data_IF_687786781914
#
_entry.id   IF_687786781914
#
_cell.length_a   1.000
_cell.length_b   1.000
_cell.length_c   1.000
_cell.angle_alpha   90.00
_cell.angle_beta   90.00
_cell.angle_gamma   90.00
#
_symmetry.space_group_name_H-M   'P 1'
#
loop_
_entity.id
_entity.type
_entity.pdbx_description
1 polymer ?
#
# COMPACT_ATOMS: atom_id res chain seq x y z
N UNK A 1 57.89 41.04 35.95
CA UNK A 1 56.24 41.58 35.48
C UNK A 1 56.63 40.46 33.89
N UNK A 2 55.73 39.37 34.46
CA UNK A 2 55.28 38.42 33.45
C UNK A 2 54.03 38.08 32.41
N UNK A 3 53.97 38.58 31.66
CA UNK A 3 52.61 38.31 30.80
C UNK A 3 51.72 37.58 31.12
N UNK A 4 50.37 37.23 31.51
CA UNK A 4 49.69 36.25 31.33
C UNK A 4 48.74 36.35 29.67
N UNK A 5 49.14 35.23 28.64
CA UNK A 5 48.59 35.18 27.48
C UNK A 5 47.01 34.48 28.00
N UNK A 6 45.81 35.01 27.63
CA UNK A 6 44.82 34.18 27.52
C UNK A 6 44.51 33.74 26.44
N UNK A 7 44.50 31.98 26.41
CA UNK A 7 44.24 31.31 25.64
C UNK A 7 42.73 31.11 26.19
N UNK A 8 41.84 31.47 24.87
CA UNK A 8 40.75 31.57 24.53
C UNK A 8 40.25 30.24 23.69
N UNK A 9 39.14 29.02 24.82
CA UNK A 9 38.89 28.10 23.94
C UNK A 9 37.93 28.40 22.95
N UNK A 10 38.14 28.23 22.24
CA UNK A 10 36.87 28.37 21.24
C UNK A 10 35.99 26.84 20.56
N UNK A 11 35.09 26.77 21.59
CA UNK A 11 33.78 25.78 21.31
C UNK A 11 33.49 25.59 20.20
N UNK A 12 33.87 24.68 19.28
CA UNK A 12 33.22 24.71 18.15
C UNK A 12 32.25 24.07 18.29
N UNK A 13 30.80 24.23 18.49
CA UNK A 13 29.89 23.38 18.37
C UNK A 13 28.90 23.29 17.16
N UNK A 14 29.52 21.69 16.90
CA UNK A 14 29.73 21.08 15.65
C UNK A 14 27.92 20.39 15.83
N UNK A 15 27.28 21.01 14.95
CA UNK A 15 25.67 20.47 15.19
C UNK A 15 25.78 19.81 14.04
N UNK A 16 25.52 18.53 14.54
CA UNK A 16 25.36 17.24 14.03
C UNK A 16 23.84 17.35 13.26
N UNK A 17 23.44 18.03 12.26
CA UNK A 17 21.99 17.59 11.54
C UNK A 17 22.01 16.15 10.90
N UNK A 18 21.93 15.14 11.86
CA UNK A 18 21.21 14.02 11.75
C UNK A 18 20.49 14.44 10.15
N UNK A 19 20.98 13.68 8.60
CA UNK A 19 20.27 13.94 7.96
C UNK A 19 18.78 12.92 8.35
N UNK A 20 17.68 13.15 8.13
CA UNK A 20 16.44 12.84 8.10
C UNK A 20 16.66 11.22 7.52
N UNK A 21 17.64 10.30 8.40
CA UNK A 21 17.70 9.11 7.63
C UNK A 21 15.72 8.79 6.49
N UNK A 22 16.17 8.45 4.89
CA UNK A 22 14.99 8.37 4.66
C UNK A 22 15.18 6.70 5.06
N UNK A 23 13.36 6.30 5.28
CA UNK A 23 13.22 5.09 6.22
C UNK A 23 13.04 3.94 4.87
N UNK A 24 13.54 2.20 5.12
CA UNK A 24 13.37 1.53 3.74
C UNK A 24 11.91 1.60 3.27
N UNK A 25 11.61 2.38 3.16
CA UNK A 25 10.04 2.54 2.62
C UNK A 25 10.11 3.81 1.71
N UNK A 26 10.55 4.42 2.09
CA UNK A 26 10.24 5.86 1.46
C UNK A 26 11.81 5.51 0.24
N UNK A 27 12.72 4.99 0.88
CA UNK A 27 13.61 4.93 -0.30
C UNK A 27 13.73 3.62 -1.37
N UNK A 28 12.64 2.57 -0.84
CA UNK A 28 11.96 1.78 -1.74
C UNK A 28 11.45 2.38 -3.04
N UNK A 29 9.98 3.45 -2.79
CA UNK A 29 9.46 4.47 -3.40
C UNK A 29 10.18 5.25 -4.22
N UNK A 30 11.55 5.94 -4.04
CA UNK A 30 12.71 6.36 -4.79
C UNK A 30 13.35 6.08 -5.70
N UNK A 31 13.66 4.40 -5.39
CA UNK A 31 14.03 3.41 -6.36
C UNK A 31 13.58 2.98 -7.35
N UNK A 32 12.14 3.24 -7.51
CA UNK A 32 11.51 3.38 -8.61
C UNK A 32 11.91 3.52 -10.09
N UNK A 33 11.92 2.63 -11.40
CA UNK A 33 11.61 1.55 -11.09
C UNK A 33 12.43 0.47 -11.02
N UNK A 34 13.73 0.25 -10.27
CA UNK A 34 15.21 -0.54 -10.13
C UNK A 34 14.94 -1.17 -9.40
N UNK A 35 13.91 -1.65 -9.23
CA UNK A 35 13.26 -2.81 -7.57
C UNK A 35 14.17 -4.47 -8.45
N UNK A 36 14.80 -4.37 -6.91
CA UNK A 36 15.47 -6.15 -7.78
C UNK A 36 15.48 -6.99 -6.34
N UNK A 37 14.38 -6.58 -5.47
CA UNK A 37 13.80 -7.98 -4.72
C UNK A 37 12.50 -7.21 -4.11
N UNK A 38 12.03 -8.42 -3.37
CA UNK A 38 10.42 -7.30 -2.41
C UNK A 38 10.71 -6.92 -1.62
N UNK A 39 9.34 -6.00 -1.28
CA UNK A 39 10.14 -4.94 -0.12
C UNK A 39 10.34 -6.41 1.41
N UNK A 40 10.37 -5.16 2.28
CA UNK A 40 10.82 -5.19 3.70
C UNK A 40 9.28 -5.30 4.49
N UNK A 41 8.64 -6.47 4.67
CA UNK A 41 7.44 -7.05 5.71
C UNK A 41 7.64 -7.68 6.45
N UNK A 42 6.44 -7.39 7.53
CA UNK A 42 6.28 -8.72 8.47
C UNK A 42 4.77 -9.24 8.31
N UNK A 43 4.69 -10.63 8.97
CA UNK A 43 3.50 -10.70 8.29
C UNK A 43 2.24 -10.53 8.97
N UNK A 44 1.55 -10.38 7.70
CA UNK A 44 0.69 -9.92 8.48
C UNK A 44 -0.68 -10.08 9.42
N UNK A 45 -0.97 -8.94 10.37
CA UNK A 45 -1.82 -9.43 11.67
C UNK A 45 -2.48 -8.24 11.58
N UNK A 46 -3.81 -8.85 11.97
CA UNK A 46 -5.04 -7.17 11.89
C UNK A 46 -5.22 -6.72 10.47
N UNK A 47 -5.71 -5.67 10.59
CA UNK A 47 -5.75 -4.76 9.83
C UNK A 47 -4.74 -3.82 9.81
N UNK A 48 -4.44 -3.36 8.48
CA UNK A 48 -4.08 -1.78 8.51
C UNK A 48 -4.19 -0.78 8.76
N UNK A 49 -3.23 -0.20 10.24
CA UNK A 49 -3.54 0.80 10.63
C UNK A 49 -2.86 2.50 9.75
N UNK A 50 -4.36 3.25 9.49
CA UNK A 50 -3.77 4.69 8.68
C UNK A 50 -3.48 5.93 9.50
N UNK A 51 -3.53 6.73 9.43
CA UNK A 51 -2.91 7.96 10.22
C UNK A 51 -4.63 9.25 10.19
N UNK A 52 -4.48 9.21 11.49
CA UNK A 52 -5.87 9.64 11.42
C UNK A 52 -7.05 10.89 10.52
N UNK A 53 -5.79 11.31 9.84
CA UNK A 53 -6.58 11.93 8.92
C UNK A 53 -6.56 11.89 7.34
N UNK A 54 -6.64 10.67 7.47
CA UNK A 54 -7.56 9.73 6.37
C UNK A 54 -8.87 9.20 7.04
N UNK A 55 -8.86 8.95 7.56
CA UNK A 55 -10.69 9.08 8.21
C UNK A 55 -11.61 9.96 7.32
N UNK A 56 -12.33 9.22 6.73
CA UNK A 56 -13.99 9.46 6.00
C UNK A 56 -13.64 8.79 4.54
N UNK A 57 -14.84 9.32 3.75
CA UNK A 57 -14.97 8.59 2.33
C UNK A 57 -14.15 9.74 1.53
N UNK A 58 -13.52 9.26 0.37
CA UNK A 58 -12.47 9.76 -0.53
C UNK A 58 -13.07 10.14 -2.02
N UNK A 59 -13.38 10.86 -2.80
CA UNK A 59 -13.43 10.84 -4.39
C UNK A 59 -11.83 10.81 -4.57
N UNK A 60 -11.12 9.48 -5.53
CA UNK A 60 -10.30 9.38 -6.06
C UNK A 60 -10.36 9.82 -7.53
N UNK A 61 -9.26 10.18 -7.83
CA UNK A 61 -8.80 9.99 -8.99
C UNK A 61 -7.18 9.37 -9.29
N UNK A 62 -7.31 8.57 -9.95
CA UNK A 62 -6.23 7.41 -10.16
C UNK A 62 -5.35 7.59 -11.23
N UNK A 63 -4.47 7.68 -11.38
CA UNK A 63 -3.91 7.91 -13.10
C UNK A 63 -2.56 6.84 -12.89
N UNK A 64 -2.67 5.69 -13.96
CA UNK A 64 -1.16 5.08 -14.43
C UNK A 64 -0.64 6.05 -15.51
N UNK A 65 0.59 6.49 -14.70
CA UNK A 65 1.44 7.38 -14.90
C UNK A 65 2.44 6.57 -15.89
N UNK A 66 3.46 5.18 -15.22
CA UNK A 66 4.18 4.85 -16.05
C UNK A 66 4.07 2.88 -16.04
N UNK A 67 4.42 2.14 -16.74
CA UNK A 67 4.32 0.89 -16.84
C UNK A 67 5.56 0.22 -17.15
N UNK A 68 6.46 -0.51 -16.32
CA UNK A 68 7.71 -1.06 -16.85
C UNK A 68 7.67 -3.11 -16.52
N UNK A 69 8.18 -3.44 -17.70
CA UNK A 69 8.29 -4.80 -17.48
C UNK A 69 9.98 -5.29 -17.38
N UNK A 70 10.37 -5.18 -16.24
CA UNK A 70 12.09 -5.11 -16.10
C UNK A 70 12.45 -6.84 -16.34
N UNK A 71 12.21 -7.45 -17.12
CA UNK A 71 12.49 -9.09 -17.31
C UNK A 71 12.13 -8.94 -19.05
N UNK A 72 11.15 -7.81 -19.67
CA UNK A 72 11.35 -8.12 -21.15
C UNK A 72 12.27 -8.27 -21.40
N UNK A 73 12.10 -8.84 -23.04
CA UNK A 73 11.33 -9.92 -23.66
C UNK A 73 11.02 -10.78 -23.10
N UNK A 74 11.59 -11.58 -22.21
CA UNK A 74 12.35 -13.14 -21.74
C UNK A 74 11.01 -13.36 -21.00
N UNK A 75 10.17 -12.50 -19.89
CA UNK A 75 9.53 -12.60 -19.05
C UNK A 75 7.81 -11.80 -19.12
N UNK A 76 7.18 -11.50 -19.48
CA UNK A 76 6.15 -10.49 -19.97
C UNK A 76 4.34 -11.39 -18.75
N UNK A 77 3.96 -10.65 -17.91
CA UNK A 77 2.93 -11.15 -17.22
C UNK A 77 1.36 -10.68 -18.39
N UNK A 78 0.92 -11.72 -18.27
CA UNK A 78 -0.47 -11.72 -19.15
C UNK A 78 -1.44 -10.26 -18.69
N UNK A 79 -1.74 -9.87 -19.33
CA UNK A 79 -2.23 -8.43 -19.90
C UNK A 79 -1.56 -6.77 -19.57
N UNK A 80 -0.30 -7.36 -19.44
CA UNK A 80 0.93 -6.09 -19.09
C UNK A 80 0.68 -5.16 -20.47
N UNK A 81 0.50 -5.70 -21.60
CA UNK A 81 0.37 -4.61 -22.72
C UNK A 81 -0.80 -4.06 -22.97
N UNK A 82 -1.86 -4.90 -22.26
CA UNK A 82 -3.41 -4.71 -22.16
C UNK A 82 -3.57 -3.58 -21.41
N UNK A 83 -2.62 -3.26 -20.35
CA UNK A 83 -3.02 -1.97 -19.71
C UNK A 83 -2.62 -1.16 -20.38
N UNK A 84 -2.02 -1.03 -20.99
CA UNK A 84 -1.12 0.30 -21.77
C UNK A 84 -2.17 1.24 -22.28
N UNK A 85 -3.27 0.57 -22.51
CA UNK A 85 -5.01 1.33 -22.55
C UNK A 85 -4.89 2.52 -21.60
N UNK A 86 -4.58 1.82 -20.13
CA UNK A 86 -5.03 3.03 -19.27
C UNK A 86 -3.99 3.90 -18.67
N UNK A 87 -2.76 4.01 -19.29
CA UNK A 87 -1.74 4.88 -19.58
C UNK A 87 -2.27 6.21 -18.98
N UNK A 88 -2.14 7.42 -18.61
CA UNK A 88 -2.17 8.93 -18.88
C UNK A 88 -3.58 8.99 -18.90
N UNK A 89 -5.01 7.84 -18.36
CA UNK A 89 -6.07 7.83 -18.21
C UNK A 89 -6.94 7.54 -16.65
N UNK A 90 -7.20 9.65 -16.45
CA UNK A 90 -7.81 9.06 -14.77
C UNK A 90 -8.87 8.19 -14.81
N UNK A 91 -9.01 7.21 -13.72
CA UNK A 91 -10.29 6.68 -13.32
C UNK A 91 -10.89 7.24 -11.92
N UNK A 92 -11.79 7.26 -11.90
CA UNK A 92 -12.77 7.87 -10.68
C UNK A 92 -13.54 7.07 -9.55
N UNK A 93 -12.95 6.54 -8.72
CA UNK A 93 -14.04 5.95 -7.59
C UNK A 93 -13.49 6.11 -6.18
N UNK A 94 -14.84 5.76 -5.34
CA UNK A 94 -14.31 5.95 -3.85
C UNK A 94 -13.43 4.96 -2.71
N UNK A 95 -13.10 5.70 -2.06
CA UNK A 95 -12.72 4.85 -0.84
C UNK A 95 -12.81 5.56 0.49
N UNK A 96 -13.11 4.67 1.56
CA UNK A 96 -13.44 4.80 2.36
C UNK A 96 -12.61 4.20 3.52
N UNK A 97 -11.99 5.44 4.78
CA UNK A 97 -11.27 4.45 5.81
C UNK A 97 -12.35 5.11 6.99
N UNK A 98 -12.43 4.63 8.04
CA UNK A 98 -13.18 4.17 9.11
C UNK A 98 -12.64 3.85 10.42
N UNK A 99 -12.95 4.83 11.67
CA UNK A 99 -12.63 4.65 13.13
C UNK A 99 -13.34 3.29 13.27
N UNK A 100 -12.34 2.17 13.93
CA UNK A 100 -12.76 1.36 14.31
C UNK A 100 -12.05 0.89 16.25
N UNK A 101 -13.13 -0.06 16.83
CA UNK A 101 -12.42 -0.11 18.25
C UNK A 101 -11.64 -1.21 18.19
N UNK A 102 -10.69 -1.33 17.91
CA UNK A 102 -9.99 -2.22 18.61
C UNK A 102 -9.45 -3.23 19.73
N UNK A 103 -10.11 -3.94 20.37
CA UNK A 103 -10.09 -5.13 21.53
C UNK A 103 -8.38 -5.13 21.67
N UNK A 104 -7.61 -4.65 22.33
CA UNK A 104 -6.07 -5.19 22.30
C UNK A 104 -6.64 -6.55 23.26
N UNK A 105 -6.57 -7.94 22.46
CA UNK A 105 -6.55 -9.10 23.35
C UNK A 105 -4.68 -9.39 23.59
N UNK A 106 -4.61 -8.35 24.94
CA UNK A 106 -3.39 -9.04 25.33
C UNK A 106 -3.43 -9.97 26.69
N UNK A 107 -2.14 -10.89 26.02
CA UNK A 107 -1.65 -12.20 25.83
C UNK A 107 -2.62 -12.93 27.17
N UNK A 108 -3.20 -14.30 27.67
CA UNK A 108 -3.94 -14.83 28.28
C UNK A 108 -2.39 -15.12 29.26
N UNK A 109 -1.37 -14.66 30.12
CA UNK A 109 -0.77 -15.29 30.92
C UNK A 109 -0.79 -14.35 32.09
N UNK A 110 -1.70 -13.20 32.19
CA UNK A 110 -1.66 -12.57 33.21
C UNK A 110 -3.31 -12.46 34.38
N UNK A 111 -3.30 -13.75 35.47
CA UNK A 111 -3.61 -13.41 36.12
C UNK A 111 -4.90 -12.59 36.65
N UNK A 112 -4.10 -11.08 36.82
CA UNK A 112 -5.28 -10.16 37.02
C UNK A 112 -5.88 -9.36 35.79
N UNK A 113 -7.41 -9.39 35.95
CA UNK A 113 -7.80 -8.75 34.24
C UNK A 113 -7.83 -7.13 34.71
N UNK A 114 -6.60 -7.05 33.68
CA UNK A 114 -6.66 -4.95 34.01
C UNK A 114 -7.76 -4.87 33.04
N UNK A 115 -8.55 -3.46 33.19
CA UNK A 115 -9.26 -2.95 31.94
C UNK A 115 -9.17 -3.03 30.63
N UNK A 116 -9.74 -3.71 29.65
CA UNK A 116 -9.45 -3.73 28.52
C UNK A 116 -9.20 -2.07 27.81
N UNK A 117 -8.60 -1.98 28.12
CA UNK A 117 -8.37 -0.65 26.97
C UNK A 117 -8.24 -0.62 25.11
N UNK A 118 -9.57 -0.03 25.02
CA UNK A 118 -10.34 -0.18 23.68
C UNK A 118 -9.26 1.04 22.93
N UNK A 119 -8.42 0.62 21.91
CA UNK A 119 -7.80 1.47 21.35
C UNK A 119 -8.56 1.56 19.82
N UNK A 120 -8.75 3.08 19.55
CA UNK A 120 -9.50 3.50 17.92
C UNK A 120 -8.32 2.92 16.99
N UNK A 121 -9.00 2.60 15.94
CA UNK A 121 -7.52 3.13 14.98
C UNK A 121 -8.36 3.00 13.65
N UNK A 122 -8.08 4.06 12.58
CA UNK A 122 -8.24 3.94 11.19
C UNK A 122 -7.61 3.16 10.43
N UNK A 123 -8.60 2.40 9.65
CA UNK A 123 -8.71 1.38 9.07
C UNK A 123 -9.41 1.36 7.49
N UNK A 124 -9.22 1.16 6.34
CA UNK A 124 -9.69 0.57 5.16
C UNK A 124 -11.13 -0.19 5.34
N UNK A 125 -12.01 0.58 4.91
CA UNK A 125 -13.25 -0.45 4.65
C UNK A 125 -12.88 -1.18 3.27
N UNK A 126 -12.15 -2.04 3.69
CA UNK A 126 -12.04 -3.14 2.29
C UNK A 126 -13.01 -3.61 1.44
N UNK A 127 -14.33 -3.79 1.94
CA UNK A 127 -15.58 -4.29 1.09
C UNK A 127 -16.04 -3.21 0.33
N UNK A 128 -15.97 -1.91 0.60
CA UNK A 128 -16.74 -0.88 -0.13
C UNK A 128 -15.24 -0.53 -1.05
N UNK A 129 -14.12 -0.31 -0.53
CA UNK A 129 -12.71 0.07 -1.72
C UNK A 129 -12.62 -0.99 -2.81
N UNK A 130 -12.87 -1.98 -2.07
CA UNK A 130 -12.72 -3.45 -2.99
C UNK A 130 -13.99 -3.11 -4.84
N UNK A 131 -15.30 -2.60 -3.93
CA UNK A 131 -16.46 -2.72 -4.67
C UNK A 131 -15.88 -1.87 -5.70
N UNK A 132 -15.67 -0.87 -5.23
CA UNK A 132 -16.05 0.51 -6.26
C UNK A 132 -14.30 0.65 -7.13
N UNK A 133 -13.41 -0.05 -6.47
CA UNK A 133 -11.88 -0.24 -6.91
C UNK A 133 -12.56 -1.26 -8.67
N UNK A 134 -12.68 -2.16 -8.01
CA UNK A 134 -13.20 -3.01 -9.12
C UNK A 134 -14.19 -2.74 -10.30
N UNK A 135 -15.02 -2.11 -9.33
CA UNK A 135 -16.19 -1.50 -10.73
C UNK A 135 -15.40 -0.30 -11.99
N UNK A 136 -14.61 0.55 -11.43
CA UNK A 136 -14.14 1.58 -11.79
C UNK A 136 -13.22 0.70 -13.14
N UNK A 137 -12.74 -0.38 -12.85
CA UNK A 137 -11.61 -0.41 -13.63
C UNK A 137 -12.25 -1.78 -14.72
N UNK A 138 -13.16 -2.45 -14.35
CA UNK A 138 -13.72 -3.61 -14.48
C UNK A 138 -15.25 -3.11 -15.57
N UNK A 139 -16.18 -2.20 -14.94
CA UNK A 139 -17.22 -1.91 -15.15
C UNK A 139 -18.21 -2.63 -14.28
N UNK A 140 -19.34 -2.01 -13.94
CA UNK A 140 -20.32 -2.17 -13.24
C UNK A 140 -21.49 -3.43 -12.89
N UNK A 141 -21.09 -3.83 -14.56
CA UNK A 141 -21.76 -4.57 -14.51
C UNK A 141 -21.21 -5.91 -14.51
N UNK A 142 -19.70 -6.02 -14.16
CA UNK A 142 -18.21 -7.29 -14.22
C UNK A 142 -18.43 -7.61 -12.72
N UNK A 143 -19.21 -7.10 -12.00
CA UNK A 143 -18.61 -7.32 -10.77
C UNK A 143 -19.89 -7.88 -9.58
N UNK A 144 -20.14 -9.04 -9.20
CA UNK A 144 -21.33 -9.48 -8.26
C UNK A 144 -20.95 -9.07 -7.24
N UNK A 145 -19.77 -9.35 -6.45
CA UNK A 145 -19.83 -8.89 -4.76
C UNK A 145 -17.95 -8.74 -4.53
N UNK A 146 -18.48 -8.08 -3.42
CA UNK A 146 -16.73 -7.67 -2.99
C UNK A 146 -16.74 -8.08 -1.41
N UNK A 147 -16.24 -8.90 -0.61
CA UNK A 147 -16.09 -9.48 0.73
C UNK A 147 -15.02 -9.98 1.35
N UNK A 148 -14.93 -9.31 2.49
CA UNK A 148 -13.59 -9.82 3.62
C UNK A 148 -14.08 -11.06 4.39
N UNK A 149 -13.25 -12.07 4.35
CA UNK A 149 -13.68 -13.37 5.02
C UNK A 149 -13.89 -13.02 6.87
N UNK A 150 -15.08 -13.25 6.83
CA UNK A 150 -15.44 -13.30 8.50
C UNK A 150 -14.13 -13.51 9.71
N UNK A 151 -13.25 -14.50 8.86
CA UNK A 151 -12.52 -15.67 9.96
C UNK A 151 -10.80 -15.07 9.53
N UNK A 152 -10.71 -13.62 8.77
CA UNK A 152 -9.48 -13.37 8.43
C UNK A 152 -10.13 -11.92 7.82
N UNK A 153 -9.58 -10.71 8.11
CA UNK A 153 -9.64 -9.33 7.67
C UNK A 153 -8.06 -9.46 6.46
N UNK A 154 -7.61 -10.36 6.35
CA UNK A 154 -6.84 -10.18 5.15
C UNK A 154 -6.87 -10.85 4.02
N UNK A 155 -8.57 -11.60 4.50
CA UNK A 155 -8.25 -12.55 3.44
C UNK A 155 -10.28 -11.42 2.78
N UNK A 156 -9.60 -11.40 1.17
CA UNK A 156 -10.71 -10.31 0.60
C UNK A 156 -11.32 -11.62 -0.62
N UNK A 157 -12.74 -11.41 -1.38
CA UNK A 157 -12.96 -12.32 -2.06
C UNK A 157 -13.83 -11.32 -2.87
N UNK A 158 -13.51 -11.58 -4.46
CA UNK A 158 -14.03 -10.58 -5.35
C UNK A 158 -14.73 -11.50 -6.03
N UNK A 159 -16.18 -11.31 -6.52
CA UNK A 159 -16.97 -12.66 -7.41
C UNK A 159 -17.17 -11.57 -8.53
N UNK A 160 -16.99 -12.62 -9.84
CA UNK A 160 -17.55 -11.32 -10.88
C UNK A 160 -18.44 -12.54 -11.26
N UNK A 161 -19.11 -11.42 -12.24
CA UNK A 161 -20.43 -12.13 -13.00
C UNK A 161 -20.70 -13.39 -13.83
N UNK A 162 -19.17 -13.32 -14.53
CA UNK A 162 -18.89 -14.48 -15.08
C UNK A 162 -18.72 -15.60 -14.31
N UNK A 163 -18.98 -16.03 -13.36
CA UNK A 163 -18.26 -16.97 -12.08
C UNK A 163 -16.74 -16.94 -11.87
N UNK A 164 -16.45 -16.07 -12.40
CA UNK A 164 -14.72 -15.87 -11.82
C UNK A 164 -14.69 -15.39 -10.68
N UNK A 165 -13.94 -16.26 -9.85
CA UNK A 165 -13.14 -15.30 -8.53
C UNK A 165 -11.83 -14.85 -8.94
N UNK A 166 -11.65 -13.76 -7.52
CA UNK A 166 -10.54 -13.08 -7.46
C UNK A 166 -10.17 -13.44 -5.82
N UNK A 167 -9.20 -14.45 -5.28
CA UNK A 167 -9.15 -14.21 -3.60
C UNK A 167 -7.92 -13.75 -3.74
N UNK A 168 -8.03 -12.68 -2.53
CA UNK A 168 -6.44 -11.40 -2.34
C UNK A 168 -6.07 -12.08 -0.64
N UNK A 169 -5.08 -12.48 -0.49
CA UNK A 169 -4.84 -12.57 0.92
C UNK A 169 -3.38 -11.63 0.96
N UNK A 170 -3.17 -10.64 1.91
CA UNK A 170 -2.71 -10.03 2.36
C UNK A 170 -1.55 -10.75 3.30
N UNK A 171 -0.54 -11.62 3.09
CA UNK A 171 0.07 -11.90 3.66
C UNK A 171 1.34 -11.10 4.40
N UNK A 172 1.90 -10.07 4.14
CA UNK A 172 2.79 -9.00 4.72
C UNK A 172 2.90 -7.86 4.86
N UNK A 173 3.48 -7.06 5.20
CA UNK A 173 2.72 -5.66 5.73
C UNK A 173 4.42 -4.35 6.36
N UNK A 174 4.31 -3.20 5.94
CA UNK A 174 5.20 -2.70 6.81
C UNK A 174 4.33 -1.51 6.48
N UNK A 175 4.86 -0.32 7.44
CA UNK A 175 4.15 1.13 7.47
C UNK A 175 5.28 2.27 8.00
N UNK A 176 5.65 2.87 7.20
CA UNK A 176 6.52 4.15 7.85
C UNK A 176 5.67 5.66 7.44
N UNK A 177 5.92 6.27 8.78
CA UNK A 177 5.67 7.65 8.94
C UNK A 177 6.50 8.60 9.09
N UNK A 178 7.22 9.18 7.97
CA UNK A 178 8.25 10.29 7.88
C UNK A 178 8.06 11.74 8.18
N UNK A 179 6.88 11.96 8.15
CA UNK A 179 5.91 13.15 9.51
C UNK A 179 5.08 12.97 9.22
N UNK A 180 4.60 14.09 9.68
CA UNK A 180 3.09 14.23 10.55
C UNK A 180 1.86 14.12 9.31
N UNK A 181 2.89 14.80 8.15
CA UNK A 181 1.96 14.68 7.02
C UNK A 181 1.83 13.42 5.77
N UNK A 182 3.13 13.02 6.65
CA UNK A 182 3.29 11.88 5.28
C UNK A 182 3.43 10.23 6.06
N UNK A 183 2.87 9.59 4.92
CA UNK A 183 2.59 7.97 5.71
C UNK A 183 2.78 6.84 4.21
N UNK A 184 3.63 6.14 4.72
CA UNK A 184 4.21 5.31 3.12
C UNK A 184 3.37 3.90 4.17
N UNK A 185 2.83 3.45 3.29
CA UNK A 185 2.55 1.84 3.18
C UNK A 185 2.65 0.88 2.28
N UNK A 186 3.00 -0.69 2.63
CA UNK A 186 2.98 -1.65 1.57
C UNK A 186 2.48 -2.49 2.38
N UNK A 187 2.03 -3.39 1.34
CA UNK A 187 1.56 -4.61 1.54
C UNK A 187 1.45 -5.85 0.40
N UNK A 188 2.12 -7.05 0.65
CA UNK A 188 2.07 -7.94 -0.05
C UNK A 188 0.93 -9.27 0.35
N UNK A 189 0.18 -8.99 -1.07
CA UNK A 189 -0.95 -10.28 -1.19
C UNK A 189 -0.49 -11.26 -2.38
N UNK A 190 -1.31 -12.23 -2.09
CA UNK A 190 -1.40 -14.08 -2.75
C UNK A 190 -2.66 -13.47 -3.24
N UNK A 191 -2.34 -13.50 -4.95
CA UNK A 191 -3.98 -13.44 -5.86
C UNK A 191 -4.18 -14.95 -6.46
N UNK A 192 -4.98 -15.36 -6.22
CA UNK A 192 -5.70 -16.51 -6.68
C UNK A 192 -6.57 -15.77 -7.69
N UNK A 193 -6.65 -17.00 -8.91
CA UNK A 193 -7.77 -16.03 -9.85
C UNK A 193 -8.21 -18.04 -10.00
N UNK A 194 -9.90 -18.08 -9.93
CA UNK A 194 -10.69 -18.89 -9.89
C UNK A 194 -11.25 -18.71 -10.78
N UNK A 195 -12.08 -19.66 -11.95
CA UNK A 195 -13.05 -19.98 -12.63
C UNK A 195 -12.40 -19.79 -14.28
N UNK A 196 -11.61 -19.97 -14.13
CA UNK A 196 -10.43 -19.94 -15.95
C UNK A 196 -10.22 -21.55 -15.84
N UNK A 197 -9.64 -21.48 -16.93
CA UNK A 197 -9.33 -22.76 -17.24
C UNK A 197 -8.16 -23.37 -16.38
N UNK A 198 -7.18 -22.85 -16.48
CA UNK A 198 -6.09 -22.66 -15.35
C UNK A 198 -5.99 -21.68 -14.41
N UNK A 199 -5.83 -22.14 -13.07
CA UNK A 199 -5.96 -21.18 -12.08
C UNK A 199 -4.44 -20.52 -12.50
N UNK A 200 -4.76 -19.17 -12.04
CA UNK A 200 -3.14 -18.29 -12.20
C UNK A 200 -2.94 -17.71 -10.34
N UNK A 201 -2.10 -17.67 -10.01
CA UNK A 201 -1.32 -17.32 -9.05
C UNK A 201 -0.45 -16.40 -9.16
N UNK A 202 -0.36 -15.35 -8.73
CA UNK A 202 0.68 -14.28 -8.23
C UNK A 202 0.50 -13.63 -6.96
N UNK A 203 1.92 -13.00 -6.81
CA UNK A 203 2.05 -12.15 -5.64
C UNK A 203 2.49 -10.73 -6.14
N UNK A 204 1.56 -9.84 -5.39
CA UNK A 204 1.27 -8.27 -5.76
C UNK A 204 2.18 -7.47 -4.58
N UNK A 205 2.81 -6.98 -4.68
CA UNK A 205 3.18 -5.95 -3.60
C UNK A 205 2.15 -4.28 -4.10
N UNK A 206 1.84 -4.05 -3.49
CA UNK A 206 0.73 -2.71 -3.35
C UNK A 206 1.93 -1.60 -2.18
N UNK A 207 2.92 -0.64 -2.49
CA UNK A 207 3.10 0.57 -1.95
C UNK A 207 2.99 1.64 -2.22
N UNK A 208 1.62 2.22 -1.36
CA UNK A 208 1.90 3.39 -1.56
C UNK A 208 2.19 4.96 -0.14
N UNK A 209 2.93 5.91 -0.90
CA UNK A 209 3.11 7.00 -0.63
C UNK A 209 2.38 7.93 -0.31
N UNK A 210 1.83 8.33 0.81
CA UNK A 210 0.82 9.14 1.43
C UNK A 210 1.33 10.54 1.55
N UNK A 211 0.61 11.86 1.24
CA UNK A 211 1.01 13.35 1.70
C UNK A 211 -0.17 13.82 1.76
N UNK A 212 -0.52 14.08 3.07
CA UNK A 212 -2.04 15.20 3.06
C UNK A 212 -1.62 16.55 3.33
N UNK A 213 -2.49 17.14 2.64
CA UNK A 213 -2.02 18.34 2.16
C UNK A 213 -2.32 19.39 3.20
N UNK A 214 -1.76 20.76 3.37
CA UNK A 214 -2.26 21.34 4.08
C UNK A 214 -3.69 22.16 3.87
N UNK A 215 -4.30 23.03 4.37
CA UNK A 215 -5.25 24.16 4.29
C UNK A 215 -4.86 25.17 3.19
N UNK A 216 -5.11 25.47 2.05
CA UNK A 216 -6.43 25.43 1.47
C UNK A 216 -6.85 24.15 0.77
N UNK A 217 -5.68 24.03 0.13
CA UNK A 217 -5.84 22.67 -1.01
C UNK A 217 -6.10 21.21 0.26
N UNK A 218 -6.70 21.30 1.17
CA UNK A 218 -7.11 20.12 1.85
C UNK A 218 -7.56 19.22 1.30
N UNK A 219 -6.49 17.61 0.58
CA UNK A 219 -6.64 16.85 0.61
C UNK A 219 -5.49 16.01 0.31
N UNK A 220 -5.55 14.67 -0.16
CA UNK A 220 -4.38 13.68 0.01
C UNK A 220 -4.10 13.25 -1.54
N UNK A 221 -2.80 13.64 -1.42
CA UNK A 221 -1.90 13.07 -2.99
C UNK A 221 -0.96 12.31 -2.41
N UNK A 222 -0.70 11.33 -3.49
CA UNK A 222 -0.44 9.90 -3.48
C UNK A 222 0.68 9.54 -4.46
N UNK A 223 1.23 9.02 -4.48
CA UNK A 223 2.10 7.36 -5.24
C UNK A 223 2.22 6.67 -4.68
N UNK A 224 1.24 5.90 -5.73
CA UNK A 224 1.41 4.37 -5.39
C UNK A 224 1.83 3.50 -6.79
N UNK A 225 2.66 2.44 -6.14
CA UNK A 225 3.40 1.32 -6.79
C UNK A 225 3.10 -0.22 -6.90
N UNK A 226 3.03 -0.71 -7.92
CA UNK A 226 2.27 -2.04 -7.51
C UNK A 226 2.97 -2.55 -8.41
N UNK A 227 4.08 -3.87 -7.71
CA UNK A 227 4.86 -4.80 -8.74
C UNK A 227 4.19 -6.32 -8.69
N UNK A 228 4.49 -6.98 -9.68
CA UNK A 228 3.66 -8.34 -9.69
C UNK A 228 5.21 -8.97 -9.25
N UNK A 229 4.67 -10.21 -8.89
CA UNK A 229 6.23 -11.08 -8.76
C UNK A 229 5.36 -12.36 -9.02
N UNK A 230 5.99 -13.47 -9.65
CA UNK A 230 5.69 -14.59 -10.11
C UNK A 230 5.17 -15.79 -8.78
N UNK A 231 4.46 -16.32 -8.44
CA UNK A 231 4.01 -17.35 -7.57
C UNK A 231 5.57 -18.25 -7.80
N UNK A 232 5.37 -19.60 -6.67
CA UNK A 232 6.33 -20.57 -7.09
C UNK A 232 5.66 -21.53 -8.05
N UNK A 233 4.65 -21.59 -8.16
CA UNK A 233 3.80 -22.15 -9.32
C UNK A 233 4.13 -22.00 -10.74
N UNK A 234 4.54 -20.61 -10.66
CA UNK A 234 4.60 -20.19 -12.61
C UNK A 234 6.02 -21.15 -12.78
N UNK A 235 6.01 -21.27 -14.44
CA UNK A 235 7.25 -21.84 -14.86
C UNK A 235 8.55 -21.19 -15.04
N UNK A 236 8.69 -20.19 -14.68
CA UNK A 236 9.19 -18.70 -15.07
C UNK A 236 9.93 -18.50 -13.26
N UNK A 237 9.57 -18.94 -12.78
CA UNK A 237 9.66 -18.36 -11.32
C UNK A 237 11.04 -18.48 -10.89
N UNK A 238 12.06 -19.64 -11.31
CA UNK A 238 13.23 -19.41 -11.27
C UNK A 238 14.35 -18.94 -11.96
N UNK A 239 13.83 -18.06 -12.64
CA UNK A 239 14.37 -17.03 -13.71
C UNK A 239 14.39 -15.80 -12.90
N UNK A 240 12.89 -15.11 -12.30
CA UNK A 240 12.38 -14.08 -11.94
C UNK A 240 12.84 -14.01 -10.99
N UNK A 241 12.97 -15.15 -9.99
CA UNK A 241 13.17 -14.73 -8.40
C UNK A 241 12.24 -14.04 -7.31
N UNK A 242 13.11 -13.48 -7.26
CA UNK A 242 12.52 -12.17 -5.89
C UNK A 242 11.89 -10.73 -6.50
N UNK A 243 12.67 -10.78 -7.99
CA UNK A 243 12.45 -9.54 -9.24
C UNK A 243 10.99 -9.46 -9.37
N UNK A 244 10.23 -8.38 -9.68
CA UNK A 244 9.38 -8.13 -10.11
C UNK A 244 9.24 -8.20 -11.88
N UNK A 245 8.08 -8.85 -12.11
CA UNK A 245 8.01 -9.11 -13.52
C UNK A 245 6.96 -7.60 -14.14
N UNK A 246 6.70 -6.83 -13.41
CA UNK A 246 5.92 -5.90 -14.05
C UNK A 246 5.99 -4.78 -12.75
N UNK A 247 5.87 -3.78 -13.06
CA UNK A 247 5.63 -2.55 -12.04
C UNK A 247 4.94 -1.44 -13.04
N UNK A 248 3.93 -0.76 -11.95
CA UNK A 248 2.73 0.20 -12.31
C UNK A 248 3.43 1.16 -11.40
N UNK A 249 3.17 2.46 -11.54
CA UNK A 249 3.10 3.49 -10.98
C UNK A 249 1.60 4.49 -11.09
N UNK A 250 1.24 4.88 -10.24
CA UNK A 250 0.07 5.50 -9.99
C UNK A 250 0.18 6.90 -9.64
N UNK A 251 -0.43 8.05 -9.88
CA UNK A 251 -0.54 9.15 -9.49
C UNK A 251 -2.19 8.94 -9.00
N UNK A 252 -2.23 9.45 -7.25
CA UNK A 252 -3.82 9.51 -6.92
C UNK A 252 -3.56 10.71 -6.17
N UNK A 253 -4.99 11.44 -6.48
CA UNK A 253 -5.54 12.51 -5.57
C UNK A 253 -6.60 12.41 -5.04
N UNK A 254 -6.57 12.45 -3.59
CA UNK A 254 -8.30 12.04 -2.99
C UNK A 254 -8.59 13.15 -2.17
N UNK A 255 -9.76 13.80 -2.68
CA UNK A 255 -10.48 14.84 -2.83
C UNK A 255 -11.43 14.85 -1.76
N UNK A 256 -12.24 15.45 -0.60
CA UNK A 256 -13.53 15.35 0.47
C UNK A 256 -14.02 15.53 -0.63
N UNK A 257 -15.75 14.75 -0.60
CA UNK A 257 -17.02 15.10 -1.32
C UNK A 257 -17.90 16.03 -1.32
N UNK A 258 -17.79 17.20 -2.05
CA UNK A 258 -18.67 18.01 -1.73
C UNK A 258 -19.58 17.48 -1.27
N UNK A 259 -20.15 18.20 -0.10
CA UNK A 259 -21.58 18.47 0.34
C UNK A 259 -22.75 18.84 -0.21
N UNK A 260 -23.13 18.47 -1.67
CA UNK A 260 -24.55 19.80 -2.36
C UNK A 260 -25.81 19.54 -1.27
#
# INVERSE_FOLDING_TARGET
>A
MPRLIGLGLILVYWFWTNPAQAGQLADRVAQFPDWQSKPPVTAATGDLVYPDWMEGTWNVTSTLVEQVAPLAPEIVTPGFESNRRYLNQPIQFQVRFERVDQVQSKSRDRIIPLPQQTESAIVADREFNGLNIAQAYLGNDAIRSVKVDPASVNRQITELRSGRQLISIVTGRNTETPSRDRFIATEVTNQYFRGIQQPYLNQVETTTAYHHLPSPDSGIEAWQITAIYLSPQDPDYFKALDQPVALYRYRLQLNIPYCH
#
